data_IF_761723563312
#
_entry.id   IF_761723563312
#
_cell.length_a   1.000
_cell.length_b   1.000
_cell.length_c   1.000
_cell.angle_alpha   90.00
_cell.angle_beta   90.00
_cell.angle_gamma   90.00
#
_symmetry.space_group_name_H-M   'P 1'
#
loop_
_entity.id
_entity.type
_entity.pdbx_description
1 polymer ?
#
# COMPACT_ATOMS: atom_id res chain seq x y z
N UNK A 1 5.40 -21.38 -2.92
CA UNK A 1 4.78 -20.54 -3.92
C UNK A 1 5.93 -20.11 -5.03
N UNK A 2 5.54 -20.29 -6.52
CA UNK A 2 6.32 -20.01 -7.78
C UNK A 2 6.85 -18.51 -7.92
N UNK A 3 8.22 -18.34 -7.87
CA UNK A 3 9.00 -17.16 -7.89
C UNK A 3 7.97 -16.62 -8.94
N UNK A 4 7.93 -15.29 -8.55
CA UNK A 4 7.23 -14.42 -9.17
C UNK A 4 8.02 -13.95 -10.52
N UNK A 5 7.60 -13.07 -11.67
CA UNK A 5 8.25 -13.30 -12.55
C UNK A 5 9.13 -11.57 -12.45
N UNK A 6 10.42 -11.70 -13.38
CA UNK A 6 10.80 -10.37 -12.67
C UNK A 6 9.98 -9.19 -13.57
N UNK A 7 10.69 -8.17 -12.51
CA UNK A 7 9.88 -6.60 -13.19
C UNK A 7 9.89 -5.85 -14.20
N UNK A 8 11.15 -6.10 -14.82
CA UNK A 8 11.69 -6.10 -16.18
C UNK A 8 10.83 -6.79 -17.32
N UNK A 9 10.94 -8.42 -16.88
CA UNK A 9 10.29 -8.89 -17.87
C UNK A 9 8.22 -8.98 -18.41
N UNK A 10 8.03 -8.51 -17.04
CA UNK A 10 6.55 -8.19 -17.01
C UNK A 10 5.98 -6.41 -17.91
N UNK A 11 7.14 -5.99 -17.88
CA UNK A 11 6.68 -4.35 -18.12
C UNK A 11 7.13 -4.55 -19.70
N UNK A 12 8.34 -5.56 -19.86
CA UNK A 12 8.76 -5.54 -21.55
C UNK A 12 7.35 -6.54 -22.22
N UNK A 13 6.78 -7.52 -21.88
CA UNK A 13 5.37 -8.19 -22.24
C UNK A 13 4.23 -7.15 -22.45
N UNK A 14 3.96 -6.50 -21.08
CA UNK A 14 2.98 -5.10 -21.37
C UNK A 14 3.17 -4.42 -22.44
N UNK A 15 4.72 -3.88 -22.50
CA UNK A 15 5.27 -3.00 -24.09
C UNK A 15 4.90 -3.27 -25.06
N UNK A 16 5.08 -5.15 -24.87
CA UNK A 16 5.10 -5.72 -26.56
C UNK A 16 2.99 -5.64 -26.77
N UNK A 17 2.21 -6.00 -25.63
CA UNK A 17 1.08 -6.11 -25.85
C UNK A 17 0.08 -4.76 -26.63
N UNK A 18 1.05 -3.46 -25.37
CA UNK A 18 0.41 -2.27 -26.48
C UNK A 18 0.64 -1.92 -27.19
N UNK A 19 1.85 -2.39 -27.79
CA UNK A 19 2.62 -1.79 -29.24
C UNK A 19 2.02 -3.16 -30.22
N UNK A 20 1.55 -3.95 -30.01
CA UNK A 20 0.99 -5.29 -30.97
C UNK A 20 0.19 -4.63 -32.25
N UNK A 21 0.49 -5.38 -33.27
CA UNK A 21 -0.18 -5.16 -34.57
C UNK A 21 -2.03 -5.57 -34.49
N UNK A 22 -2.89 -4.88 -35.17
CA UNK A 22 -4.23 -5.10 -35.45
C UNK A 22 -4.21 -6.18 -35.41
N UNK A 23 -5.36 -7.24 -34.91
CA UNK A 23 -5.17 -8.47 -35.22
C UNK A 23 -4.69 -9.38 -34.33
N UNK A 24 -3.21 -8.96 -33.48
CA UNK A 24 -2.74 -9.68 -32.67
C UNK A 24 -3.59 -9.77 -31.31
N UNK A 25 -4.09 -10.72 -31.09
CA UNK A 25 -4.63 -11.15 -29.48
C UNK A 25 -3.64 -10.92 -28.17
N UNK A 26 -4.18 -11.01 -27.20
CA UNK A 26 -3.46 -11.10 -25.60
C UNK A 26 -3.23 -12.40 -25.36
N UNK A 27 -4.11 -13.54 -25.87
CA UNK A 27 -4.03 -14.81 -25.98
C UNK A 27 -2.79 -15.55 -26.88
N UNK A 28 -2.46 -14.78 -28.19
CA UNK A 28 -1.26 -15.23 -29.04
C UNK A 28 0.01 -14.81 -28.18
N UNK A 29 -0.29 -13.56 -27.33
CA UNK A 29 1.27 -12.98 -27.54
C UNK A 29 1.83 -13.67 -25.78
N UNK A 30 0.77 -14.01 -24.96
CA UNK A 30 1.07 -14.79 -23.61
C UNK A 30 1.46 -15.86 -23.69
N UNK A 31 0.27 -17.07 -24.93
CA UNK A 31 1.52 -18.26 -25.43
C UNK A 31 3.02 -17.84 -25.95
N UNK A 32 3.36 -17.04 -26.83
CA UNK A 32 4.99 -16.94 -27.35
C UNK A 32 5.60 -16.51 -25.99
N UNK A 33 5.53 -15.72 -25.08
CA UNK A 33 5.68 -15.72 -23.73
C UNK A 33 5.77 -16.95 -22.69
N UNK A 34 4.98 -17.79 -22.66
CA UNK A 34 5.00 -19.07 -22.04
C UNK A 34 4.02 -18.61 -20.87
N UNK A 35 3.07 -17.62 -20.79
CA UNK A 35 2.77 -17.52 -19.77
C UNK A 35 0.89 -17.40 -19.92
N UNK A 36 0.19 -17.88 -19.15
CA UNK A 36 -1.37 -17.95 -18.80
C UNK A 36 -1.56 -16.17 -19.23
N UNK A 37 -3.06 -16.08 -20.55
CA UNK A 37 -3.31 -15.24 -20.36
C UNK A 37 -4.21 -14.27 -19.37
N UNK A 38 -4.47 -14.88 -18.31
CA UNK A 38 -4.71 -14.23 -17.46
C UNK A 38 -3.76 -13.64 -16.37
N UNK A 39 -2.45 -14.05 -16.66
CA UNK A 39 -1.37 -13.22 -15.80
C UNK A 39 -1.06 -12.22 -16.88
N UNK A 40 -1.33 -12.16 -18.21
CA UNK A 40 -0.61 -10.82 -18.60
C UNK A 40 -1.83 -10.06 -18.58
N UNK A 41 -3.11 -10.58 -18.95
CA UNK A 41 -4.35 -9.38 -18.52
C UNK A 41 -4.13 -8.76 -17.09
N UNK A 42 -3.84 -9.51 -16.51
CA UNK A 42 -3.34 -8.68 -14.71
C UNK A 42 -2.15 -7.82 -14.99
N UNK A 43 -1.33 -8.06 -15.30
CA UNK A 43 -0.12 -7.05 -15.39
C UNK A 43 -0.67 -5.84 -16.38
N UNK A 44 -1.68 -5.91 -17.30
CA UNK A 44 -1.86 -4.90 -17.98
C UNK A 44 -3.01 -4.26 -17.16
N UNK A 45 -3.89 -4.68 -16.36
CA UNK A 45 -4.45 -3.86 -15.72
C UNK A 45 -3.45 -3.30 -14.40
N UNK A 46 -2.82 -4.12 -14.12
CA UNK A 46 -1.95 -3.24 -13.36
C UNK A 46 -0.91 -1.81 -13.34
N UNK A 47 -0.53 -2.30 -15.14
CA UNK A 47 0.23 -0.87 -15.44
C UNK A 47 -1.17 0.19 -15.90
N UNK A 48 -1.88 -0.27 -16.06
CA UNK A 48 -3.00 0.86 -16.22
C UNK A 48 -3.37 1.44 -15.48
N UNK A 49 -3.51 0.52 -14.15
CA UNK A 49 -3.18 1.54 -12.76
C UNK A 49 -2.31 2.36 -12.62
N UNK A 50 -1.02 2.14 -12.62
CA UNK A 50 0.31 2.59 -12.31
C UNK A 50 0.18 3.91 -13.11
N UNK A 51 -0.47 3.90 -14.38
CA UNK A 51 -0.63 5.35 -16.07
C UNK A 51 -1.07 6.04 -15.17
N UNK A 52 -2.35 6.06 -14.41
CA UNK A 52 -3.51 6.38 -14.10
C UNK A 52 -4.59 6.35 -14.87
N UNK A 53 -4.41 5.16 -16.19
CA UNK A 53 -5.32 5.27 -16.90
C UNK A 53 -6.53 4.11 -16.61
N UNK A 54 -6.74 3.51 -15.57
CA UNK A 54 -7.74 3.34 -14.87
C UNK A 54 -7.84 3.73 -12.97
N UNK A 55 -8.92 4.01 -12.27
CA UNK A 55 -8.57 3.92 -11.20
C UNK A 55 -8.37 2.58 -10.43
N UNK A 56 -7.42 2.82 -9.47
CA UNK A 56 -6.63 1.98 -8.77
C UNK A 56 -5.76 2.85 -7.61
N UNK A 57 -4.98 1.73 -6.92
CA UNK A 57 -4.05 2.11 -6.09
C UNK A 57 -2.67 2.10 -6.30
N UNK A 58 -1.76 2.99 -6.98
CA UNK A 58 -0.32 2.81 -7.67
C UNK A 58 0.56 1.93 -6.67
N UNK A 59 1.33 1.54 -6.32
CA UNK A 59 2.50 1.23 -6.00
C UNK A 59 3.10 1.68 -4.71
N UNK A 60 3.22 3.25 -5.59
CA UNK A 60 3.79 4.08 -4.64
C UNK A 60 3.10 4.70 -3.45
N UNK A 61 1.29 4.93 -4.11
CA UNK A 61 0.28 5.24 -3.37
C UNK A 61 0.14 4.31 -2.08
N UNK A 62 0.41 2.84 -2.29
CA UNK A 62 0.00 2.00 -1.68
C UNK A 62 1.32 1.45 -0.39
N UNK A 63 2.11 1.99 -1.02
CA UNK A 63 3.68 2.15 0.30
C UNK A 63 3.77 3.60 0.85
N UNK A 64 3.10 4.37 0.73
CA UNK A 64 2.95 6.11 0.97
C UNK A 64 1.68 5.58 2.24
N UNK A 65 0.42 4.97 2.28
CA UNK A 65 -0.36 4.54 2.53
C UNK A 65 -0.24 3.66 3.83
N UNK A 66 0.68 3.03 3.68
CA UNK A 66 1.17 1.89 4.44
C UNK A 66 2.31 2.34 5.52
N UNK A 67 3.25 3.15 5.31
CA UNK A 67 4.03 4.07 6.47
C UNK A 67 2.90 5.23 6.94
N UNK A 68 2.10 5.45 6.03
CA UNK A 68 1.53 6.93 7.26
C UNK A 68 0.56 5.98 8.05
N UNK A 69 -0.04 4.65 7.35
CA UNK A 69 -0.91 3.63 8.68
C UNK A 69 0.15 3.85 10.12
N UNK A 70 1.83 3.11 9.09
CA UNK A 70 2.38 3.26 10.88
C UNK A 70 2.80 4.07 11.26
N UNK A 71 2.95 5.09 11.32
CA UNK A 71 3.53 6.49 11.60
C UNK A 71 1.61 6.74 12.67
N UNK A 72 0.44 6.78 12.13
CA UNK A 72 -0.59 7.02 13.08
C UNK A 72 -0.92 6.80 13.96
N UNK A 73 -0.80 4.64 14.01
CA UNK A 73 -0.08 4.39 15.24
C UNK A 73 -0.08 4.59 16.15
N UNK A 74 1.68 4.89 15.89
CA UNK A 74 2.61 5.39 16.43
C UNK A 74 1.79 6.26 17.22
N UNK A 75 2.16 7.87 16.54
CA UNK A 75 1.29 8.80 17.35
C UNK A 75 0.10 8.91 18.08
N UNK A 76 -0.70 7.83 18.15
CA UNK A 76 -1.80 7.23 18.30
C UNK A 76 -1.32 6.64 20.01
N UNK A 77 -0.44 5.84 20.10
CA UNK A 77 0.56 5.42 21.35
C UNK A 77 0.97 6.20 22.26
N UNK A 78 1.63 7.31 21.66
CA UNK A 78 2.40 8.44 21.86
C UNK A 78 1.01 9.16 22.74
N UNK A 79 -0.16 9.55 22.08
CA UNK A 79 -0.99 10.21 22.75
C UNK A 79 -1.54 9.69 23.67
N UNK A 80 -1.74 8.52 23.52
CA UNK A 80 -2.23 7.59 24.48
C UNK A 80 -1.11 7.67 26.24
N UNK A 81 -0.32 7.50 25.71
CA UNK A 81 1.10 7.32 26.97
C UNK A 81 0.97 8.98 27.42
N UNK A 82 0.68 10.29 26.40
CA UNK A 82 0.57 11.34 27.13
C UNK A 82 -0.67 11.81 27.99
N UNK A 83 -1.49 11.23 27.48
CA UNK A 83 -3.08 10.97 28.22
C UNK A 83 -2.63 10.44 29.89
N UNK A 84 -1.95 9.08 29.81
CA UNK A 84 -1.73 8.65 30.72
C UNK A 84 -0.99 9.72 31.97
N UNK A 85 0.07 10.41 31.01
CA UNK A 85 1.10 11.41 32.32
C UNK A 85 0.02 12.24 32.85
N UNK A 86 -0.82 13.12 31.98
CA UNK A 86 -1.52 14.34 32.01
C UNK A 86 -2.38 13.83 33.21
N UNK A 87 -3.34 12.37 33.65
CA UNK A 87 -4.17 12.04 34.92
C UNK A 87 -3.70 12.24 35.86
N UNK A 88 -2.10 11.54 35.69
CA UNK A 88 -1.14 10.96 36.59
C UNK A 88 -1.34 12.70 37.73
N UNK A 89 -0.52 13.27 36.78
CA UNK A 89 -0.05 14.90 36.87
C UNK A 89 -1.70 15.25 37.72
N UNK A 90 -2.75 15.58 36.96
CA UNK A 90 -3.91 16.05 37.58
C UNK A 90 -4.21 15.38 38.47
N UNK A 91 -3.67 14.37 39.40
CA UNK A 91 -4.55 13.39 40.39
C UNK A 91 -3.57 13.72 41.39
N UNK A 92 -2.22 14.13 41.51
CA UNK A 92 -1.34 13.87 42.18
C UNK A 92 -1.27 15.48 42.69
N UNK A 93 -1.15 16.63 42.20
CA UNK A 93 -2.05 18.02 41.74
C UNK A 93 -2.93 18.05 43.31
N UNK A 94 -4.44 17.24 42.71
CA UNK A 94 -5.73 17.24 43.60
C UNK A 94 -5.34 16.39 45.25
N UNK A 95 -4.00 15.36 45.10
CA UNK A 95 -3.81 14.93 46.14
C UNK A 95 -3.40 16.06 47.53
N UNK A 96 -2.48 16.90 46.67
CA UNK A 96 -1.44 17.62 47.05
C UNK A 96 -1.98 18.65 47.82
N UNK A 97 -3.27 18.94 47.42
CA UNK A 97 -4.03 19.92 47.31
C UNK A 97 -5.13 19.86 48.44
N UNK A 98 -5.51 18.76 48.90
CA UNK A 98 -6.04 18.65 50.08
C UNK A 98 -5.94 19.22 51.08
N UNK A 99 -6.79 19.75 51.87
CA UNK A 99 -6.44 19.99 53.34
C UNK A 99 -6.18 19.10 54.45
N UNK A 100 -5.26 19.40 55.19
CA UNK A 100 -4.54 18.31 56.15
C UNK A 100 -6.21 18.22 56.97
N UNK A 101 -6.75 16.88 56.93
CA UNK A 101 -7.50 16.94 57.95
C UNK A 101 -7.55 17.17 59.55
N UNK A 102 -8.83 17.32 60.23
CA UNK A 102 -9.28 17.82 61.64
C UNK A 102 -8.36 16.74 62.47
#
# INVERSE_FOLDING_TARGET
MPKPYPKEFREDVVRVVRNREPGQTVKQIAADFGISESCLTNWIKAADVEDGAKPGLTTDQAAELRELKRRNRMLEQENKILWRAAAFFAKEIARNDAPAGP
#
